data_IF_152986555105
#
_entry.id   IF_152986555105
#
_cell.length_a   1.000
_cell.length_b   1.000
_cell.length_c   1.000
_cell.angle_alpha   90.00
_cell.angle_beta   90.00
_cell.angle_gamma   90.00
#
_symmetry.space_group_name_H-M   'P 1'
#
loop_
_entity.id
_entity.type
_entity.pdbx_description
1 polymer ?
#
# COMPACT_ATOMS: atom_id res chain seq x y z
N UNK A 1 -19.16 -5.54 17.84
CA UNK A 1 -19.55 -4.25 17.31
C UNK A 1 -18.15 -3.14 17.05
N UNK A 2 -17.43 -2.98 17.93
CA UNK A 2 -16.61 -1.88 17.23
C UNK A 2 -16.14 -2.06 15.79
N UNK A 3 -15.33 -3.83 15.13
CA UNK A 3 -14.68 -4.00 14.17
C UNK A 3 -16.10 -3.92 13.05
N UNK A 4 -17.09 -3.98 13.52
CA UNK A 4 -18.40 -3.44 12.05
C UNK A 4 -18.69 -2.57 12.04
N UNK A 5 -18.43 -1.17 13.19
CA UNK A 5 -18.41 0.36 12.76
C UNK A 5 -17.26 0.50 12.33
N UNK A 6 -16.12 0.51 12.29
CA UNK A 6 -14.82 0.31 11.78
C UNK A 6 -15.25 -0.11 10.15
N UNK A 7 -15.68 -1.62 9.90
CA UNK A 7 -15.67 -2.07 8.88
C UNK A 7 -16.58 -1.31 7.60
N UNK A 8 -17.89 -0.82 8.32
CA UNK A 8 -19.02 0.04 7.62
C UNK A 8 -18.35 1.34 7.24
N UNK A 9 -17.51 1.99 7.96
CA UNK A 9 -16.55 3.47 6.97
C UNK A 9 -16.07 3.14 6.23
N UNK A 10 -15.11 2.02 6.13
CA UNK A 10 -14.39 1.48 5.53
C UNK A 10 -15.50 1.16 3.75
N UNK A 11 -16.00 -0.02 3.92
CA UNK A 11 -16.79 0.22 3.02
C UNK A 11 -17.59 1.34 2.47
N UNK A 12 -17.78 2.23 3.05
CA UNK A 12 -18.48 3.21 2.31
C UNK A 12 -17.16 3.99 1.88
N UNK A 13 -15.88 4.38 1.98
CA UNK A 13 -15.04 4.68 1.92
C UNK A 13 -14.57 4.27 0.28
N UNK A 14 -14.59 2.55 0.02
CA UNK A 14 -13.89 2.14 -0.89
C UNK A 14 -15.51 1.56 -2.25
N UNK A 15 -16.71 2.30 -1.29
CA UNK A 15 -17.44 2.55 -2.29
C UNK A 15 -17.65 3.72 -3.42
N UNK A 16 -17.29 5.10 -2.43
CA UNK A 16 -17.27 6.03 -3.13
C UNK A 16 -16.03 5.95 -4.16
N UNK A 17 -14.47 5.55 -3.92
CA UNK A 17 -13.43 5.37 -4.28
C UNK A 17 -14.07 4.77 -5.73
N UNK A 18 -14.72 3.24 -5.54
CA UNK A 18 -14.88 2.80 -6.87
C UNK A 18 -15.73 3.39 -8.11
N UNK A 19 -16.87 4.09 -7.17
CA UNK A 19 -17.57 4.87 -8.29
C UNK A 19 -16.76 5.66 -8.85
N UNK A 20 -16.23 6.83 -8.12
CA UNK A 20 -15.34 7.59 -8.75
C UNK A 20 -14.38 6.61 -9.90
N UNK A 21 -13.65 5.78 -9.43
CA UNK A 21 -12.34 5.31 -10.18
C UNK A 21 -13.99 4.84 -11.73
N UNK A 22 -14.65 4.45 -11.42
CA UNK A 22 -15.44 3.94 -13.00
C UNK A 22 -15.95 4.95 -13.20
N UNK A 23 -16.15 6.18 -12.96
CA UNK A 23 -16.52 7.89 -13.49
C UNK A 23 -14.78 8.06 -14.62
N UNK A 24 -14.10 8.15 -13.87
CA UNK A 24 -12.47 8.33 -14.61
C UNK A 24 -12.30 7.07 -15.27
N UNK A 25 -12.27 5.99 -14.80
CA UNK A 25 -12.36 4.80 -16.27
C UNK A 25 -12.82 4.67 -17.76
N UNK A 26 -14.27 5.56 -17.41
CA UNK A 26 -14.74 5.59 -18.47
C UNK A 26 -14.34 7.37 -19.60
N UNK A 27 -14.20 8.30 -18.61
CA UNK A 27 -13.58 9.39 -18.67
C UNK A 27 -12.35 8.86 -19.81
N UNK A 28 -11.38 8.10 -19.45
CA UNK A 28 -10.55 7.67 -20.29
C UNK A 28 -10.36 6.82 -21.59
N UNK A 29 -11.43 6.42 -21.22
CA UNK A 29 -11.61 5.11 -22.20
C UNK A 29 -13.15 5.32 -22.67
N UNK A 30 -13.78 5.95 -23.67
CA UNK A 30 -14.80 6.53 -23.83
C UNK A 30 -15.13 5.27 -25.25
N UNK A 31 -14.19 5.62 -25.84
CA UNK A 31 -14.72 4.46 -27.05
C UNK A 31 -15.38 3.10 -26.76
N UNK A 32 -14.61 2.33 -25.47
CA UNK A 32 -14.91 1.24 -25.38
C UNK A 32 -16.84 1.20 -24.56
N UNK A 33 -17.16 2.26 -23.93
CA UNK A 33 -18.43 2.03 -23.44
C UNK A 33 -19.72 3.07 -24.04
N UNK A 34 -19.22 3.85 -24.44
CA UNK A 34 -19.75 5.09 -25.46
C UNK A 34 -19.97 4.28 -27.01
N UNK A 35 -20.84 4.74 -27.54
CA UNK A 35 -21.38 5.17 -29.08
C UNK A 35 -21.22 6.78 -29.72
N UNK A 36 -20.46 6.98 -30.59
CA UNK A 36 -20.37 8.58 -30.53
C UNK A 36 -19.34 8.38 -32.01
N UNK A 37 -19.15 10.01 -32.17
CA UNK A 37 -18.11 10.75 -32.84
C UNK A 37 -17.74 11.46 -31.65
N UNK A 38 -15.98 11.86 -32.00
CA UNK A 38 -15.19 12.24 -30.79
C UNK A 38 -15.34 13.55 -29.99
N UNK A 39 -16.11 14.39 -30.42
CA UNK A 39 -17.58 15.18 -29.54
C UNK A 39 -17.79 14.68 -28.71
N UNK A 40 -18.67 14.21 -29.04
CA UNK A 40 -19.94 13.10 -28.24
C UNK A 40 -19.43 12.39 -27.40
N UNK A 41 -18.51 11.66 -27.50
CA UNK A 41 -17.30 11.19 -26.68
C UNK A 41 -17.01 12.12 -25.51
N UNK A 42 -16.59 12.81 -25.53
CA UNK A 42 -16.00 14.00 -25.02
C UNK A 42 -17.34 14.51 -23.76
N UNK A 43 -18.39 14.61 -24.73
CA UNK A 43 -19.69 15.35 -23.37
C UNK A 43 -20.01 14.43 -22.44
N UNK A 44 -20.16 12.98 -23.39
CA UNK A 44 -21.38 12.43 -22.67
C UNK A 44 -20.20 11.68 -21.18
N UNK A 45 -18.75 11.46 -21.55
CA UNK A 45 -18.16 10.53 -20.29
C UNK A 45 -17.68 11.53 -19.57
N UNK A 46 -17.66 12.86 -19.69
CA UNK A 46 -17.66 14.05 -18.68
C UNK A 46 -19.09 13.84 -17.73
N UNK A 47 -20.25 13.77 -18.75
CA UNK A 47 -21.32 13.93 -17.67
C UNK A 47 -21.83 12.64 -17.06
N UNK A 48 -21.22 11.46 -17.71
CA UNK A 48 -21.41 10.31 -16.64
C UNK A 48 -19.88 10.19 -15.37
N UNK A 49 -18.94 10.92 -15.57
CA UNK A 49 -18.11 11.72 -14.68
C UNK A 49 -18.28 12.44 -13.49
N UNK A 50 -19.10 13.62 -13.96
CA UNK A 50 -19.82 14.19 -13.07
C UNK A 50 -20.73 13.51 -12.35
N UNK A 51 -21.56 12.93 -12.57
CA UNK A 51 -22.67 11.69 -12.30
C UNK A 51 -22.06 11.24 -10.86
N UNK A 52 -20.74 10.55 -11.96
CA UNK A 52 -19.83 9.09 -10.83
C UNK A 52 -19.36 10.36 -9.20
N UNK A 53 -19.00 11.24 -9.72
CA UNK A 53 -18.64 11.96 -8.75
C UNK A 53 -19.60 12.88 -7.47
N UNK A 54 -20.83 12.97 -7.87
CA UNK A 54 -22.29 13.72 -7.60
C UNK A 54 -22.40 12.25 -6.57
N UNK A 55 -21.84 11.04 -6.93
CA UNK A 55 -22.43 9.88 -5.66
C UNK A 55 -21.37 9.50 -4.89
N UNK A 56 -19.79 9.59 -5.56
CA UNK A 56 -18.98 9.26 -4.87
C UNK A 56 -18.64 10.02 -3.73
N UNK A 57 -18.78 11.45 -3.61
CA UNK A 57 -18.58 12.54 -2.92
C UNK A 57 -19.81 12.30 -1.13
N UNK A 58 -20.83 11.89 -1.73
CA UNK A 58 -21.59 11.84 -0.66
C UNK A 58 -20.79 10.34 0.62
N UNK A 59 -20.45 9.55 -0.65
CA UNK A 59 -20.13 8.02 0.51
C UNK A 59 -18.54 8.66 0.74
N UNK A 60 -17.91 9.37 0.35
CA UNK A 60 -16.40 9.71 0.98
C UNK A 60 -16.83 10.55 2.25
N UNK A 61 -18.31 11.24 1.98
CA UNK A 61 -18.41 12.14 3.44
C UNK A 61 -18.83 11.49 4.49
N UNK A 62 -19.61 10.15 4.09
CA UNK A 62 -19.91 9.52 5.60
C UNK A 62 -18.94 8.82 5.73
N UNK A 63 -18.27 8.67 5.06
CA UNK A 63 -17.08 7.48 5.50
C UNK A 63 -16.23 7.68 6.60
N UNK A 64 -15.84 9.02 5.91
CA UNK A 64 -15.14 10.00 6.68
C UNK A 64 -15.64 10.22 8.10
N UNK A 65 -17.10 11.10 7.75
CA UNK A 65 -17.63 11.54 8.99
C UNK A 65 -17.74 10.19 9.98
N UNK A 66 -17.79 8.83 9.47
CA UNK A 66 -18.12 7.62 10.60
C UNK A 66 -16.57 7.20 11.01
N UNK A 67 -15.83 7.27 10.14
CA UNK A 67 -14.64 6.95 10.69
C UNK A 67 -13.93 8.14 11.83
N UNK A 68 -14.70 9.23 11.21
CA UNK A 68 -14.16 10.26 12.48
C UNK A 68 -14.65 10.21 13.74
N UNK A 69 -16.07 9.89 13.84
CA UNK A 69 -17.00 9.60 14.92
C UNK A 69 -16.35 8.33 15.57
N UNK A 70 -16.22 7.24 15.16
CA UNK A 70 -15.39 6.25 15.82
C UNK A 70 -14.40 6.55 16.29
N UNK A 71 -13.24 7.33 15.90
CA UNK A 71 -11.96 7.57 17.05
C UNK A 71 -12.81 8.75 17.85
N UNK A 72 -13.39 9.21 17.83
CA UNK A 72 -13.93 10.45 18.82
C UNK A 72 -14.60 9.41 19.85
N UNK A 73 -15.28 8.56 19.91
CA UNK A 73 -16.69 7.52 20.57
C UNK A 73 -15.49 6.88 21.37
N UNK A 74 -14.13 6.31 20.12
CA UNK A 74 -13.03 5.61 21.41
C UNK A 74 -12.48 6.50 21.83
N UNK A 75 -11.94 7.48 22.24
CA UNK A 75 -11.42 8.14 23.07
C UNK A 75 -12.09 8.25 24.21
N UNK A 76 -13.54 8.07 24.78
CA UNK A 76 -14.19 7.64 25.42
C UNK A 76 -13.61 6.38 25.97
N UNK A 77 -13.05 6.53 27.46
CA UNK A 77 -13.11 4.70 27.68
C UNK A 77 -13.92 3.96 28.54
N UNK A 78 -15.65 4.69 28.80
CA UNK A 78 -16.64 4.44 29.02
C UNK A 78 -17.75 3.90 28.54
N UNK A 79 -17.55 3.67 27.02
CA UNK A 79 -18.44 3.42 26.42
C UNK A 79 -18.36 1.74 26.04
N UNK A 80 -19.89 1.25 26.05
CA UNK A 80 -19.92 0.02 26.40
C UNK A 80 -19.69 -0.73 24.97
N UNK A 81 -19.27 -1.34 24.79
CA UNK A 81 -18.77 -2.64 23.35
C UNK A 81 -17.78 -1.90 22.65
N UNK A 82 -17.10 -1.04 23.20
CA UNK A 82 -15.59 -0.28 22.84
C UNK A 82 -14.26 -0.99 23.81
N UNK A 83 -15.35 -1.41 24.95
CA UNK A 83 -13.97 -1.98 26.46
C UNK A 83 -13.45 -2.57 25.49
N UNK A 84 -12.15 -2.33 25.74
CA UNK A 84 -10.37 -2.89 25.82
C UNK A 84 -10.29 -4.32 26.13
N UNK A 85 -11.22 -5.01 27.06
CA UNK A 85 -11.05 -5.90 27.96
C UNK A 85 -11.88 -7.33 26.76
N UNK A 86 -12.46 -7.14 25.42
CA UNK A 86 -12.48 -7.57 24.69
C UNK A 86 -11.47 -8.88 24.56
N UNK A 87 -11.47 -10.34 25.10
CA UNK A 87 -10.44 -11.38 25.20
C UNK A 87 -10.29 -11.28 23.52
N UNK A 88 -10.44 -10.88 22.45
CA UNK A 88 -10.46 -10.89 20.73
C UNK A 88 -9.12 -9.70 20.57
N UNK A 89 -9.54 -8.66 21.21
CA UNK A 89 -8.95 -6.95 20.96
C UNK A 89 -7.20 -7.63 21.82
N UNK A 90 -7.50 -8.16 22.92
CA UNK A 90 -6.94 -8.64 23.67
C UNK A 90 -5.45 -9.51 23.56
N UNK A 91 -6.29 -10.59 22.42
CA UNK A 91 -5.11 -11.61 21.69
C UNK A 91 -4.52 -11.19 20.62
N UNK A 92 -5.32 -9.84 20.15
CA UNK A 92 -4.67 -9.69 18.52
C UNK A 92 -3.44 -8.68 19.15
N UNK A 93 -3.68 -8.30 20.35
CA UNK A 93 -3.01 -7.09 20.88
C UNK A 93 -1.39 -7.92 21.85
N UNK A 94 -1.66 -9.06 21.50
CA UNK A 94 -0.84 -10.05 22.38
C UNK A 94 0.87 -9.85 22.60
N UNK A 95 0.95 -9.52 21.27
CA UNK A 95 2.35 -9.65 20.50
C UNK A 95 2.58 -8.46 19.49
N UNK A 96 1.68 -7.52 19.51
CA UNK A 96 1.55 -6.11 18.88
C UNK A 96 3.02 -5.21 19.64
N UNK A 97 3.39 -4.67 18.91
CA UNK A 97 4.39 -3.33 19.53
C UNK A 97 3.88 -2.11 19.97
N UNK A 98 4.72 -2.24 21.00
CA UNK A 98 3.59 -0.46 21.98
C UNK A 98 4.27 0.22 20.66
N UNK A 99 3.08 1.33 20.86
CA UNK A 99 2.97 2.29 19.69
C UNK A 99 3.79 3.80 20.32
N UNK A 100 4.37 4.25 19.71
CA UNK A 100 5.57 5.48 20.08
C UNK A 100 4.77 6.77 20.47
N UNK A 101 3.41 6.87 19.72
CA UNK A 101 2.47 8.15 20.04
C UNK A 101 1.47 7.58 21.20
N UNK A 102 1.79 6.91 22.14
CA UNK A 102 1.43 6.71 23.51
C UNK A 102 0.19 7.46 24.11
N UNK A 103 0.94 8.67 23.88
CA UNK A 103 -0.46 9.64 24.46
C UNK A 103 -1.46 9.85 23.67
N UNK A 104 -1.33 9.60 22.39
CA UNK A 104 -2.85 9.70 21.53
C UNK A 104 -3.43 8.04 20.87
N UNK A 105 -2.55 7.37 21.15
CA UNK A 105 -3.25 5.87 20.83
C UNK A 105 -2.94 5.30 21.67
N UNK A 106 -3.80 4.16 22.31
CA UNK A 106 -3.62 3.34 23.40
C UNK A 106 -2.98 2.38 22.79
N UNK A 107 -2.89 1.86 22.02
CA UNK A 107 -2.62 0.14 21.32
C UNK A 107 -2.11 0.64 19.80
N UNK A 108 -1.06 -0.71 19.48
CA UNK A 108 -0.68 -0.45 18.21
C UNK A 108 -2.16 -0.81 16.76
N UNK A 109 -2.90 -1.55 17.51
CA UNK A 109 -4.32 -1.43 16.53
C UNK A 109 -4.99 -0.28 16.08
N UNK A 110 -4.93 0.86 16.99
CA UNK A 110 -5.96 1.97 16.98
C UNK A 110 -4.35 3.00 16.58
N UNK A 111 -2.96 2.87 16.85
CA UNK A 111 -2.31 3.66 15.67
C UNK A 111 -2.02 3.00 14.18
N UNK A 112 -2.27 1.62 13.50
CA UNK A 112 -2.63 1.66 12.84
C UNK A 112 -3.48 1.81 12.34
N UNK A 113 -4.93 1.16 12.94
CA UNK A 113 -6.15 1.77 12.05
C UNK A 113 -5.86 3.24 11.45
N UNK A 114 -5.06 4.52 12.44
CA UNK A 114 -5.56 5.37 12.53
C UNK A 114 -5.51 6.30 10.67
N UNK A 115 -4.43 5.38 10.45
CA UNK A 115 -4.35 5.92 8.98
C UNK A 115 -5.50 5.75 7.82
N UNK A 116 -6.24 4.91 8.01
CA UNK A 116 -7.39 4.54 7.29
C UNK A 116 -8.38 5.93 7.34
N UNK A 117 -8.72 6.36 8.81
CA UNK A 117 -9.29 7.77 8.55
C UNK A 117 -8.43 9.04 7.52
N UNK A 118 -7.07 9.53 8.15
CA UNK A 118 -6.93 10.25 7.14
C UNK A 118 -6.49 10.24 5.71
N UNK A 119 -6.32 8.73 5.40
CA UNK A 119 -6.51 8.77 3.91
C UNK A 119 -8.00 8.28 3.34
N UNK A 120 -9.36 8.00 4.23
CA UNK A 120 -10.47 8.60 3.79
C UNK A 120 -10.77 9.97 3.72
N UNK A 121 -10.38 10.79 4.57
CA UNK A 121 -9.95 12.43 4.62
C UNK A 121 -9.29 12.94 3.42
N UNK A 122 -8.00 11.98 3.27
CA UNK A 122 -7.41 12.50 2.14
C UNK A 122 -7.75 12.37 0.89
N UNK A 123 -8.74 11.37 0.40
CA UNK A 123 -9.00 10.93 -0.94
C UNK A 123 -10.25 11.42 -0.83
N UNK A 124 -11.31 11.75 0.33
CA UNK A 124 -12.45 12.93 0.23
C UNK A 124 -11.94 14.59 -0.64
N UNK A 125 -10.78 14.74 0.03
CA UNK A 125 -10.17 16.39 -0.51
C UNK A 125 -9.61 16.32 -1.94
N UNK A 126 -8.96 15.04 -2.11
CA UNK A 126 -8.66 15.00 -3.48
C UNK A 126 -9.96 15.07 -4.62
N UNK A 127 -10.87 14.30 -4.02
CA UNK A 127 -12.41 14.54 -4.94
C UNK A 127 -12.94 15.66 -4.77
N UNK A 128 -12.78 16.64 -4.09
CA UNK A 128 -12.71 17.91 -3.69
C UNK A 128 -12.07 18.70 -4.39
N UNK A 129 -11.12 19.10 -5.02
CA UNK A 129 -9.83 19.76 -5.57
C UNK A 129 -8.99 20.71 -4.31
N UNK A 130 -8.98 19.95 -2.83
CA UNK A 130 -8.36 20.75 -2.30
C UNK A 130 -7.28 20.37 -1.97
N UNK A 131 -6.11 20.44 -3.25
CA UNK A 131 -4.47 20.69 -3.02
C UNK A 131 -4.16 21.16 -1.61
N UNK A 132 -3.92 22.15 -0.73
CA UNK A 132 -3.60 22.16 0.58
C UNK A 132 -4.20 21.26 1.44
N UNK A 133 -5.34 21.23 1.78
CA UNK A 133 -6.23 19.93 2.49
C UNK A 133 -5.31 18.93 2.30
N UNK A 134 -5.62 18.09 0.91
CA UNK A 134 -4.54 17.05 0.93
C UNK A 134 -3.74 16.85 1.10
N UNK A 135 -2.43 17.77 0.96
CA UNK A 135 -0.67 17.78 1.32
C UNK A 135 -0.84 17.67 2.62
N UNK A 136 -1.66 18.54 3.54
CA UNK A 136 -2.17 18.79 5.16
C UNK A 136 -2.04 17.02 5.57
N UNK A 137 -3.37 16.77 5.03
CA UNK A 137 -3.56 15.54 5.82
C UNK A 137 -2.81 13.96 5.33
N UNK A 138 -2.28 14.52 4.02
CA UNK A 138 -1.05 13.07 3.06
C UNK A 138 0.02 12.88 3.85
N UNK A 139 0.75 14.06 5.02
CA UNK A 139 2.31 14.09 5.14
C UNK A 139 1.93 12.96 6.72
N UNK A 140 1.47 13.48 7.27
CA UNK A 140 0.64 12.70 8.65
C UNK A 140 0.58 11.38 7.97
N UNK A 141 -0.43 11.03 6.94
CA UNK A 141 -0.86 9.64 6.47
C UNK A 141 0.53 8.66 6.05
N UNK A 142 1.78 9.35 5.18
CA UNK A 142 2.59 9.18 5.15
C UNK A 142 3.43 8.66 5.71
N UNK A 143 3.96 9.75 6.96
CA UNK A 143 4.60 9.18 8.05
C UNK A 143 3.91 8.36 9.03
N UNK A 144 2.95 8.07 9.08
CA UNK A 144 2.06 6.85 9.88
C UNK A 144 2.59 5.59 9.57
N UNK A 145 2.37 5.36 8.01
CA UNK A 145 2.64 4.38 7.52
C UNK A 145 4.32 4.17 7.25
N UNK A 146 5.03 5.08 7.35
CA UNK A 146 6.98 4.67 7.41
C UNK A 146 7.20 4.19 8.90
N UNK A 147 6.21 4.69 9.72
CA UNK A 147 6.29 4.41 11.24
C UNK A 147 5.63 2.70 11.44
N UNK A 148 5.06 2.66 10.46
CA UNK A 148 4.42 1.39 11.13
C UNK A 148 5.08 -0.05 10.21
N UNK A 149 5.65 0.43 8.85
CA UNK A 149 6.99 -0.04 8.55
C UNK A 149 8.14 -0.61 9.32
N UNK A 150 8.54 0.35 9.61
CA UNK A 150 9.71 0.26 10.78
C UNK A 150 9.42 -0.33 11.95
N UNK A 151 8.04 -0.39 12.76
CA UNK A 151 7.96 -0.72 14.03
C UNK A 151 7.66 -2.17 13.79
N UNK A 152 7.41 -2.71 12.82
CA UNK A 152 6.76 -4.13 12.28
C UNK A 152 7.80 -4.69 11.54
N UNK A 153 8.76 -4.31 11.14
CA UNK A 153 10.25 -4.63 10.86
C UNK A 153 11.34 -5.20 12.00
N UNK A 154 10.87 -4.18 13.07
CA UNK A 154 11.80 -4.51 14.25
C UNK A 154 11.47 -5.22 15.69
N UNK A 155 9.73 -6.08 15.16
CA UNK A 155 9.59 -6.38 16.23
C UNK A 155 9.35 -7.99 15.68
N UNK A 156 10.09 -8.53 16.19
CA UNK A 156 10.12 -10.50 16.19
C UNK A 156 8.22 -10.44 15.85
N UNK A 157 8.32 -11.57 15.06
CA UNK A 157 6.60 -12.11 14.88
C UNK A 157 5.39 -11.05 14.28
N UNK A 158 6.18 -10.41 13.28
CA UNK A 158 5.28 -9.03 12.71
C UNK A 158 5.82 -8.58 11.40
N UNK A 159 5.78 -10.34 10.61
CA UNK A 159 6.22 -10.36 8.97
C UNK A 159 5.01 -10.39 8.27
N UNK A 160 3.81 -10.48 8.59
CA UNK A 160 2.57 -10.32 7.93
C UNK A 160 2.13 -8.88 7.73
N UNK A 161 2.20 -8.27 9.20
CA UNK A 161 2.21 -7.00 9.42
C UNK A 161 2.98 -5.95 8.16
N UNK A 162 3.73 -6.17 8.90
CA UNK A 162 5.37 -5.81 7.71
C UNK A 162 4.91 -5.45 6.23
N UNK A 163 5.40 -6.76 5.73
CA UNK A 163 4.84 -6.47 4.67
C UNK A 163 3.48 -6.34 3.66
N UNK A 164 2.44 -6.83 4.50
CA UNK A 164 0.74 -5.71 4.33
C UNK A 164 1.23 -3.79 4.43
N UNK A 165 1.88 -3.70 5.69
CA UNK A 165 2.25 -1.95 5.36
C UNK A 165 3.26 -1.81 4.44
N UNK A 166 4.45 -2.61 3.89
CA UNK A 166 5.02 -2.27 2.97
C UNK A 166 4.08 -1.60 1.49
N UNK A 167 3.36 -3.16 0.83
CA UNK A 167 2.62 -2.84 0.00
C UNK A 167 1.85 -1.91 0.38
N UNK A 168 1.39 -1.43 1.18
CA UNK A 168 0.17 0.26 1.43
C UNK A 168 1.09 1.10 1.01
N UNK A 169 2.02 0.86 1.52
CA UNK A 169 3.22 2.32 1.37
C UNK A 169 3.98 2.32 -0.21
N UNK A 170 4.11 1.43 -0.83
CA UNK A 170 4.07 0.81 -2.13
C UNK A 170 2.62 2.03 -2.90
N UNK A 171 1.50 1.20 -2.53
CA UNK A 171 0.53 2.44 -2.94
C UNK A 171 0.33 3.64 -2.70
N UNK A 172 0.22 3.95 -1.70
CA UNK A 172 0.27 5.04 -1.05
C UNK A 172 1.23 6.12 -2.09
N UNK A 173 2.26 5.97 -2.08
CA UNK A 173 3.24 6.34 -2.99
C UNK A 173 3.07 6.56 -4.57
N UNK A 174 2.44 5.23 -4.79
CA UNK A 174 2.06 5.90 -6.01
C UNK A 174 0.91 6.72 -6.35
N UNK A 175 -0.29 6.94 -5.03
CA UNK A 175 -1.05 7.86 -4.78
C UNK A 175 -0.96 9.20 -4.92
N UNK A 176 0.17 9.30 -4.43
CA UNK A 176 1.14 10.43 -4.02
C UNK A 176 1.29 11.16 -5.65
N UNK A 177 1.94 10.27 -6.47
CA UNK A 177 2.62 10.49 -7.48
C UNK A 177 1.10 10.57 -8.71
N UNK A 178 0.55 10.17 -8.71
CA UNK A 178 -1.14 10.00 -9.63
C UNK A 178 -1.34 11.70 -9.40
N UNK A 179 -1.74 12.18 -7.67
CA UNK A 179 -2.42 13.37 -7.37
C UNK A 179 -1.13 14.19 -7.57
N UNK A 180 0.34 14.23 -7.75
CA UNK A 180 1.10 15.68 -8.37
C UNK A 180 0.75 15.49 -9.67
N UNK A 181 0.65 14.45 -10.77
CA UNK A 181 0.04 13.74 -11.99
C UNK A 181 -1.31 15.12 -12.22
N UNK A 182 -1.81 14.91 -11.85
CA UNK A 182 -3.70 15.71 -11.43
C UNK A 182 -3.54 16.89 -11.20
N UNK A 183 -3.20 17.19 -9.93
CA UNK A 183 -3.38 18.29 -9.04
C UNK A 183 -2.47 19.21 -10.13
N UNK A 184 -1.27 19.06 -10.09
CA UNK A 184 -0.16 20.25 -10.34
C UNK A 184 0.21 20.23 -11.92
N UNK A 185 -0.15 19.32 -12.47
CA UNK A 185 0.24 19.27 -14.07
C UNK A 185 -1.40 19.54 -14.63
N UNK A 186 -2.23 20.00 -14.89
CA UNK A 186 -3.65 20.14 -15.55
C UNK A 186 -3.25 19.38 -16.92
N UNK A 187 -4.18 18.67 -16.76
CA UNK A 187 -5.25 17.99 -18.11
C UNK A 187 -4.93 18.62 -19.12
N UNK A 188 -5.50 19.94 -18.90
CA UNK A 188 -5.34 20.96 -20.48
C UNK A 188 -4.36 21.60 -20.76
N UNK A 189 -2.92 21.27 -19.66
CA UNK A 189 -2.14 21.46 -20.81
C UNK A 189 -1.12 20.60 -21.56
N UNK A 190 -1.40 19.72 -21.42
CA UNK A 190 -1.37 18.78 -22.70
C UNK A 190 -2.43 18.36 -24.03
N UNK A 191 -1.38 18.34 -25.07
CA UNK A 191 -2.66 18.61 -26.50
C UNK A 191 -3.59 17.26 -26.13
N UNK A 192 -4.74 17.70 -26.92
CA UNK A 192 -5.51 16.69 -26.96
C UNK A 192 -5.15 15.29 -27.56
N UNK A 193 -4.67 16.18 -28.86
CA UNK A 193 -3.87 14.47 -29.22
C UNK A 193 -3.10 13.39 -28.90
N UNK A 194 -2.02 13.89 -27.94
CA UNK A 194 -1.42 13.50 -26.97
C UNK A 194 -1.89 12.93 -26.13
N UNK A 195 -2.70 13.32 -25.78
CA UNK A 195 -3.78 12.64 -24.43
C UNK A 195 -4.95 11.11 -24.84
N UNK A 196 -5.05 11.28 -26.13
CA UNK A 196 -5.53 10.04 -26.82
C UNK A 196 -5.13 9.14 -27.32
N UNK A 197 -3.71 9.59 -27.48
CA UNK A 197 -2.75 8.59 -27.86
C UNK A 197 -2.01 7.90 -26.52
N UNK A 198 -1.92 8.88 -25.26
CA UNK A 198 -1.47 8.08 -23.87
C UNK A 198 -2.27 6.86 -23.63
N UNK A 199 -2.45 5.91 -23.24
CA UNK A 199 -2.75 4.80 -23.22
C UNK A 199 -1.56 3.76 -21.97
N UNK A 200 -1.64 3.56 -21.04
CA UNK A 200 -0.58 2.67 -20.48
C UNK A 200 -1.37 1.55 -20.04
N UNK A 201 -0.87 0.06 -20.65
CA UNK A 201 0.54 0.38 -20.93
C UNK A 201 1.20 -0.05 -21.92
N UNK A 202 0.51 0.52 -22.89
CA UNK A 202 0.70 0.20 -24.69
C UNK A 202 1.18 1.32 -25.46
N UNK A 203 0.95 2.77 -24.96
CA UNK A 203 1.27 3.75 -26.10
C UNK A 203 2.21 4.84 -24.97
N UNK A 204 3.32 5.01 -25.25
CA UNK A 204 4.31 5.95 -24.54
C UNK A 204 4.22 7.42 -25.32
N UNK A 205 4.10 8.30 -25.05
CA UNK A 205 4.52 9.62 -25.03
C UNK A 205 5.73 10.15 -25.16
N UNK A 206 6.17 11.26 -26.12
CA UNK A 206 7.84 11.87 -25.88
C UNK A 206 7.59 13.25 -24.92
N UNK A 207 5.81 13.52 -24.57
CA UNK A 207 5.74 14.08 -23.75
C UNK A 207 6.11 14.27 -22.30
N UNK A 208 6.91 14.96 -21.84
CA UNK A 208 7.41 14.88 -20.72
C UNK A 208 6.25 14.84 -19.32
N UNK A 209 5.28 15.55 -19.65
CA UNK A 209 3.97 15.77 -18.77
C UNK A 209 3.17 14.47 -18.10
N UNK A 210 3.75 13.77 -18.99
CA UNK A 210 2.77 12.60 -18.99
C UNK A 210 3.62 11.42 -18.35
N UNK A 211 5.15 11.83 -17.82
CA UNK A 211 5.92 10.58 -17.55
C UNK A 211 5.59 9.92 -16.27
N UNK A 212 5.14 10.93 -15.33
CA UNK A 212 4.57 10.63 -13.97
C UNK A 212 3.07 9.65 -14.10
N UNK A 213 2.49 9.84 -14.85
CA UNK A 213 0.89 9.23 -15.36
C UNK A 213 1.55 7.93 -15.78
N UNK A 214 2.99 7.74 -16.69
CA UNK A 214 3.18 6.29 -16.31
C UNK A 214 3.37 5.34 -15.51
N UNK A 215 4.68 6.23 -14.85
CA UNK A 215 5.28 5.62 -13.68
C UNK A 215 4.37 5.42 -12.43
N UNK A 216 2.98 6.43 -12.71
CA UNK A 216 2.48 5.30 -11.37
C UNK A 216 1.35 3.88 -11.91
N UNK A 217 1.11 3.68 -13.27
CA UNK A 217 0.70 2.80 -13.48
C UNK A 217 1.58 1.35 -13.31
N UNK A 218 2.55 1.84 -13.68
CA UNK A 218 3.64 0.55 -13.09
C UNK A 218 3.65 -0.02 -11.59
N UNK A 219 3.63 1.67 -10.84
CA UNK A 219 3.80 1.13 -9.59
C UNK A 219 2.40 0.94 -8.42
N UNK A 220 1.38 1.37 -9.42
CA UNK A 220 -0.02 0.63 -9.12
C UNK A 220 -0.15 -1.02 -9.51
N UNK A 221 0.85 -1.54 -10.83
CA UNK A 221 0.67 -2.67 -11.09
C UNK A 221 1.61 -3.49 -9.86
N UNK A 222 3.09 -3.15 -9.62
CA UNK A 222 4.01 -3.39 -8.74
C UNK A 222 2.72 -3.63 -7.32
N UNK A 223 2.53 -2.74 -7.04
CA UNK A 223 1.81 -2.83 -5.66
C UNK A 223 0.55 -3.99 -5.60
N UNK A 224 -0.58 -3.77 -6.38
CA UNK A 224 -1.39 -4.69 -7.40
C UNK A 224 -0.79 -6.76 -7.55
N UNK A 225 0.51 -6.47 -8.18
CA UNK A 225 0.72 -7.74 -7.85
C UNK A 225 1.35 -8.37 -6.83
N UNK A 226 2.10 -7.54 -6.28
CA UNK A 226 3.03 -7.93 -4.53
C UNK A 226 1.21 -8.10 -3.62
N UNK A 227 0.69 -7.52 -3.86
CA UNK A 227 -1.25 -7.66 -2.77
C UNK A 227 -1.89 -9.18 -3.31
N UNK A 228 -1.47 -9.36 -4.24
CA UNK A 228 -1.99 -10.42 -5.10
C UNK A 228 -1.23 -12.13 -4.54
N UNK A 229 0.62 -11.41 -4.87
CA UNK A 229 1.31 -12.59 -4.14
C UNK A 229 1.24 -12.76 -2.96
N UNK A 230 1.09 -11.98 -1.92
CA UNK A 230 1.18 -12.06 -0.47
C UNK A 230 -0.34 -12.94 -0.28
N UNK A 231 -1.14 -11.95 -0.64
CA UNK A 231 -2.49 -13.14 -0.40
C UNK A 231 -2.73 -14.43 -1.02
N UNK A 232 -2.27 -14.58 -1.75
CA UNK A 232 -1.90 -16.28 -2.24
C UNK A 232 -1.39 -16.72 -1.19
N UNK A 233 0.15 -16.53 -1.64
CA UNK A 233 0.61 -17.02 -0.38
C UNK A 233 0.37 -17.21 1.09
N UNK A 234 -0.65 -16.31 2.13
CA UNK A 234 -1.39 -16.54 2.60
C UNK A 234 -2.44 -17.63 2.84
N UNK A 235 -3.31 -17.52 1.66
CA UNK A 235 -4.08 -18.53 1.38
C UNK A 235 -3.55 -19.78 1.33
N UNK A 236 -2.69 -20.38 0.87
CA UNK A 236 -1.74 -21.51 0.68
C UNK A 236 -1.06 -22.32 2.18
N UNK A 237 -0.52 -20.74 2.24
CA UNK A 237 -0.18 -21.66 4.02
C UNK A 237 -1.34 -21.78 5.13
N UNK A 238 -1.81 -21.24 4.65
CA UNK A 238 -3.55 -21.15 5.65
C UNK A 238 -3.92 -22.89 5.53
N UNK A 239 -4.14 -22.66 4.16
CA UNK A 239 -4.73 -24.27 3.72
C UNK A 239 -3.97 -25.27 3.92
N UNK A 240 -2.68 -25.09 3.88
CA UNK A 240 -1.40 -26.40 4.30
C UNK A 240 -0.95 -26.68 5.38
N UNK A 241 -2.18 -25.45 6.31
CA UNK A 241 -1.61 -25.71 8.16
C UNK A 241 -0.46 -25.45 8.55
N UNK A 242 0.13 -24.60 7.59
CA UNK A 242 1.81 -23.99 7.35
C UNK A 242 1.92 -23.09 8.28
N UNK A 243 0.56 -22.03 8.42
CA UNK A 243 0.17 -21.01 8.55
C UNK A 243 0.37 -21.57 10.45
N UNK A 244 1.31 -21.41 11.06
CA UNK A 244 0.75 -22.20 12.73
C UNK A 244 -0.04 -21.14 13.02
N UNK A 245 -1.42 -22.16 12.76
CA UNK A 245 -2.85 -21.91 14.15
C UNK A 245 -1.62 -21.12 15.29
N UNK A 246 -1.98 -20.15 15.44
CA UNK A 246 -1.34 -20.04 16.88
C UNK A 246 -2.17 -21.09 17.73
N UNK A 247 -2.03 -22.20 18.09
CA UNK A 247 -2.96 -23.22 18.59
C UNK A 247 -2.52 -22.56 19.68
N UNK A 248 -3.95 -22.05 20.06
CA UNK A 248 -4.99 -22.26 21.82
C UNK A 248 -4.40 -23.61 22.38
N UNK A 249 -2.70 -23.43 22.46
CA UNK A 249 -2.37 -24.47 23.26
C UNK A 249 -2.34 -23.82 24.79
N UNK A 250 -3.29 -22.78 25.21
CA UNK A 250 -3.32 -21.93 26.21
C UNK A 250 -4.49 -21.94 27.03
N UNK A 251 -5.10 -23.14 26.86
CA UNK A 251 -6.35 -23.21 27.18
C UNK A 251 -6.64 -24.74 27.97
N UNK A 252 -5.02 -25.54 28.37
CA UNK A 252 -4.60 -26.39 29.08
C UNK A 252 -4.07 -26.02 30.05
N UNK A 253 -3.40 -24.87 30.26
CA UNK A 253 -2.82 -24.54 31.27
C UNK A 253 -3.50 -24.33 32.76
N UNK A 254 -4.93 -24.24 32.21
CA UNK A 254 -5.72 -23.34 33.36
C UNK A 254 -6.85 -23.61 34.46
N UNK A 255 -6.91 -25.31 33.90
CA UNK A 255 -7.79 -26.55 34.81
C UNK A 255 -6.98 -27.25 36.18
N UNK A 256 -5.92 -27.60 35.44
CA UNK A 256 -5.40 -28.45 36.54
C UNK A 256 -4.69 -28.30 37.31
N UNK A 257 -4.27 -26.84 37.63
CA UNK A 257 -3.80 -26.71 39.17
C UNK A 257 -4.19 -26.52 40.11
N UNK A 258 -4.78 -27.48 40.85
CA UNK A 258 -5.37 -27.88 42.25
C UNK A 258 -4.33 -26.82 43.08
N UNK A 259 -4.89 -26.83 44.38
CA UNK A 259 -4.44 -26.14 45.01
C UNK A 259 -3.68 -26.57 46.21
N UNK A 260 -2.41 -26.50 45.29
CA UNK A 260 -1.57 -27.60 46.29
C UNK A 260 -0.55 -28.09 45.85
N UNK A 261 0.44 -27.48 45.39
CA UNK A 261 2.04 -27.57 45.63
C UNK A 261 2.63 -26.62 44.42
N UNK A 262 3.99 -26.05 44.45
CA UNK A 262 5.03 -25.94 45.43
C UNK A 262 6.25 -25.96 44.16
N UNK A 263 6.72 -24.45 44.19
CA UNK A 263 8.16 -24.74 43.59
C UNK A 263 8.31 -25.12 42.88
N UNK A 264 9.19 -23.98 41.91
CA UNK A 264 10.39 -23.94 40.90
C UNK A 264 10.20 -24.91 39.98
N UNK A 265 10.10 -24.20 38.56
CA UNK A 265 11.08 -24.47 37.00
C UNK A 265 10.96 -23.18 36.23
N UNK A 266 12.08 -22.90 35.76
CA UNK A 266 12.79 -21.76 35.00
C UNK A 266 12.30 -22.53 33.57
N UNK A 267 11.47 -22.13 33.11
CA UNK A 267 11.54 -22.10 31.38
C UNK A 267 11.24 -21.01 30.61
N UNK A 268 12.59 -20.25 30.60
CA UNK A 268 12.72 -19.48 29.36
C UNK A 268 13.02 -19.79 28.11
N UNK A 269 13.39 -20.89 27.80
CA UNK A 269 13.90 -21.15 27.15
C UNK A 269 13.01 -22.09 25.45
N UNK A 270 12.02 -21.93 25.62
CA UNK A 270 10.89 -23.08 24.39
C UNK A 270 10.62 -21.79 23.32
N UNK A 271 10.70 -20.25 23.30
CA UNK A 271 9.92 -19.34 22.50
C UNK A 271 11.00 -18.56 21.70
N UNK A 272 12.20 -19.34 21.66
CA UNK A 272 13.38 -19.03 20.31
C UNK A 272 13.67 -19.92 18.91
N UNK A 273 12.85 -20.74 19.31
CA UNK A 273 13.12 -21.30 17.80
C UNK A 273 11.79 -21.48 17.55
N UNK A 274 11.67 -20.65 16.05
CA UNK A 274 10.73 -20.76 15.17
C UNK A 274 10.14 -19.57 14.11
N UNK A 275 10.69 -18.59 14.23
CA UNK A 275 11.29 -17.32 13.02
C UNK A 275 11.90 -17.60 12.18
N UNK A 276 12.98 -18.29 11.99
CA UNK A 276 14.01 -18.47 10.78
C UNK A 276 13.42 -19.71 10.11
N UNK A 277 12.46 -20.92 11.10
CA UNK A 277 11.71 -22.00 10.04
C UNK A 277 10.97 -21.49 9.89
N UNK A 278 9.80 -20.71 9.98
CA UNK A 278 8.68 -20.31 9.03
C UNK A 278 9.14 -19.24 7.84
N UNK A 279 10.27 -18.39 8.20
CA UNK A 279 10.72 -17.58 6.86
C UNK A 279 11.42 -18.40 6.08
N UNK A 280 12.59 -19.43 6.27
CA UNK A 280 13.01 -20.31 5.53
C UNK A 280 12.00 -21.35 4.47
N UNK A 281 10.76 -21.80 5.42
CA UNK A 281 9.97 -22.47 4.76
C UNK A 281 8.98 -21.94 3.82
N UNK A 282 9.23 -20.82 4.08
CA UNK A 282 8.08 -19.71 3.08
C UNK A 282 8.85 -19.78 2.00
N UNK A 283 9.99 -19.31 1.96
CA UNK A 283 11.36 -18.95 0.98
C UNK A 283 11.49 -20.46 0.14
N UNK A 284 11.33 -21.61 1.01
CA UNK A 284 11.34 -23.06 0.49
C UNK A 284 10.44 -23.20 -0.42
N UNK A 285 9.02 -22.83 0.15
CA UNK A 285 7.63 -23.49 -0.92
C UNK A 285 7.92 -22.46 -2.22
N UNK A 286 8.34 -21.57 -1.76
CA UNK A 286 8.44 -20.66 -3.22
C UNK A 286 9.72 -20.79 -3.93
N UNK A 287 10.16 -21.83 -3.49
CA UNK A 287 11.96 -22.73 -4.92
C UNK A 287 12.86 -21.29 -4.47
N UNK A 288 12.56 -20.10 -3.48
CA UNK A 288 13.68 -19.21 -3.55
C UNK A 288 14.92 -19.48 -2.45
N UNK A 289 15.02 -20.87 -2.15
CA UNK A 289 16.33 -20.74 -1.39
C UNK A 289 17.71 -21.00 -1.57
N UNK A 290 18.23 -20.53 -3.20
CA UNK A 290 18.91 -20.75 -3.38
C UNK A 290 19.84 -19.37 -3.63
N UNK A 291 20.11 -19.07 -1.99
CA UNK A 291 21.37 -18.42 -1.97
C UNK A 291 21.40 -17.08 -1.42
N UNK A 292 20.35 -16.73 -0.36
CA UNK A 292 20.60 -15.55 0.25
C UNK A 292 21.15 -16.07 1.70
N UNK A 293 21.91 -16.05 2.12
CA UNK A 293 22.36 -16.32 3.60
C UNK A 293 22.20 -15.21 4.60
N UNK A 294 21.15 -15.39 5.55
CA UNK A 294 20.65 -14.13 6.22
C UNK A 294 21.99 -13.93 7.92
N UNK A 295 22.52 -15.19 7.84
CA UNK A 295 23.70 -15.22 8.82
C UNK A 295 24.46 -14.06 8.66
N UNK A 296 24.59 -14.00 7.49
CA UNK A 296 25.49 -12.95 6.81
C UNK A 296 25.05 -11.18 7.31
N UNK A 297 23.45 -11.24 7.13
CA UNK A 297 23.41 -9.38 7.31
C UNK A 297 23.38 -9.66 8.59
N UNK A 298 22.95 -10.39 9.91
CA UNK A 298 23.25 -9.72 11.10
C UNK A 298 24.61 -9.47 11.20
N UNK A 299 25.43 -10.05 11.37
CA UNK A 299 27.11 -9.77 11.64
C UNK A 299 27.13 -8.59 11.01
N UNK A 300 26.83 -7.99 9.57
CA UNK A 300 27.18 -6.95 9.08
C UNK A 300 26.54 -5.59 9.52
N UNK A 301 25.27 -6.03 10.52
CA UNK A 301 24.67 -4.42 11.24
C UNK A 301 25.36 -4.80 12.48
N UNK A 302 26.35 -5.71 12.95
CA UNK A 302 26.65 -5.54 14.71
C UNK A 302 28.28 -4.90 14.71
N UNK A 303 28.66 -5.22 12.98
CA UNK A 303 30.02 -4.76 13.25
C UNK A 303 29.99 -3.36 12.18
N UNK A 304 30.10 -2.04 12.88
CA UNK A 304 30.04 -0.95 12.91
C UNK A 304 31.06 -0.67 11.72
N UNK A 305 30.95 -1.04 10.25
CA UNK A 305 32.57 -0.83 9.34
C UNK A 305 31.85 0.67 8.89
N UNK A 306 33.18 1.41 9.39
CA UNK A 306 33.86 2.71 8.72
C UNK A 306 34.32 2.37 6.98
N UNK A 307 33.08 2.42 6.39
CA UNK A 307 33.58 2.68 4.86
C UNK A 307 34.81 4.12 5.17
N UNK A 308 35.15 4.51 5.05
CA UNK A 308 36.91 5.17 4.17
C UNK A 308 37.65 3.96 3.26
N UNK A 309 38.07 4.21 2.29
CA UNK A 309 38.64 3.60 1.49
C UNK A 309 38.40 2.92 0.28
N UNK A 310 37.19 2.92 -0.62
CA UNK A 310 37.69 2.64 -1.67
C UNK A 310 38.18 2.85 -3.07
N UNK A 311 39.25 2.15 -3.50
CA UNK A 311 40.59 2.32 -4.41
C UNK A 311 39.76 1.98 -5.70
N UNK A 312 39.88 3.04 -6.47
CA UNK A 312 39.60 3.21 -7.77
C UNK A 312 40.90 2.71 -8.64
N UNK A 313 40.39 2.09 -9.50
CA UNK A 313 41.42 1.11 -10.58
C UNK A 313 40.36 0.89 -12.07
N UNK A 314 40.74 2.41 -13.20
CA UNK A 314 39.98 2.11 -14.27
C UNK A 314 40.38 0.90 -14.95
N UNK A 315 39.45 0.59 -15.52
CA UNK A 315 39.47 -0.12 -17.06
C UNK A 315 37.51 -0.74 -17.42
N UNK A 316 36.77 -0.10 -18.49
CA UNK A 316 36.57 -0.57 -19.04
C UNK A 316 36.03 0.34 -20.41
N UNK A 317 36.24 0.74 -21.40
CA UNK A 317 36.59 1.18 -22.98
C UNK A 317 35.10 0.84 -23.27
N UNK A 318 33.44 0.83 -23.35
CA UNK A 318 32.76 1.16 -24.32
C UNK A 318 31.97 2.53 -24.81
N UNK A 319 33.14 2.85 -25.89
CA UNK A 319 32.98 3.77 -27.12
C UNK A 319 32.91 3.01 -28.34
N UNK A 320 32.03 3.60 -29.30
CA UNK A 320 31.86 3.43 -30.86
C UNK A 320 31.10 1.94 -30.49
N UNK A 321 29.60 2.61 -31.19
CA UNK A 321 29.18 1.70 -32.20
C UNK A 321 27.25 1.46 -32.14
N UNK A 322 27.08 2.76 -32.39
CA UNK A 322 26.08 3.74 -32.84
C UNK A 322 25.96 4.98 -33.29
N UNK A 323 26.81 5.00 -34.04
CA UNK A 323 26.21 5.86 -35.55
C UNK A 323 26.58 5.89 -37.06
N UNK A 324 26.62 4.30 -37.42
CA UNK A 324 26.54 4.22 -38.34
C UNK A 324 24.89 3.99 -39.41
N UNK A 325 24.17 4.36 -38.77
CA UNK A 325 22.34 3.65 -39.11
C UNK A 325 21.33 4.96 -39.66
N UNK A 326 22.25 6.64 -39.51
CA UNK A 326 21.70 7.87 -39.77
C UNK A 326 21.93 8.45 -41.11
N UNK A 327 22.62 7.57 -42.60
CA UNK A 327 23.28 8.05 -43.46
C UNK A 327 22.74 7.85 -44.54
N UNK A 328 21.61 7.28 -44.98
CA UNK A 328 20.93 6.52 -45.99
C UNK A 328 19.40 6.61 -45.83
N UNK A 329 18.74 7.92 -46.47
CA UNK A 329 17.69 8.24 -47.10
C UNK A 329 17.54 9.53 -47.76
N UNK A 330 17.85 10.29 -48.16
CA UNK A 330 17.46 11.25 -49.47
C UNK A 330 16.47 10.83 -50.50
N UNK A 331 15.31 11.03 -50.42
CA UNK A 331 14.66 11.46 -51.52
C UNK A 331 15.06 12.04 -52.51
N UNK A 332 15.40 11.32 -53.71
CA UNK A 332 15.34 12.28 -54.97
C UNK A 332 14.15 13.09 -55.62
N UNK A 333 14.24 14.36 -55.51
CA UNK A 333 13.16 15.13 -56.71
C UNK A 333 14.04 15.04 -57.66
N UNK A 334 12.87 14.82 -59.00
CA UNK A 334 13.12 15.30 -60.58
C UNK A 334 11.94 14.30 -61.02
N UNK A 335 11.13 14.39 -61.90
CA UNK A 335 10.53 15.73 -62.93
C UNK A 335 9.65 15.76 -63.78
N UNK A 336 8.54 16.02 -63.81
CA UNK A 336 7.57 15.83 -65.32
C UNK A 336 6.75 14.69 -65.92
N UNK A 337 5.94 14.55 -66.06
CA UNK A 337 4.87 15.51 -67.01
C UNK A 337 3.59 15.62 -67.27
#
# INVERSE_FOLDING_TARGET
>A
MSQCWLNFGVLLWLSGNFVWMVGEFIVENPQHFLSGDAETFEVRSGQIFEECTSIAVPFLIAGCAWLGLYYIVRMFRQVPYFNRLDRFTLRQNENMPMPRFSLFFRDYSEYAMAYTFFWCLKDLLWAKFNIIGYGLVFVPTLLIFIDLVYITATHRGQFIEFFHNLICLVWLVANLLWAIAELVIPDKSVPFETRMIYCWPKTWTSDSRLYLRCAVGYLFMIALVLVCLFHLMWICMTFSGRLATQDIQMYYYSSDVGPGAGSHMAGSDLYNADADSIFSGALGALGLESGINLTTIDRHMESGINLTTIDRHPDTSWGEKSQLEAQNNRPSKSTAV
#
